data_IF_447442034927
#
_entry.id   IF_447442034927
#
_cell.length_a   1.000
_cell.length_b   1.000
_cell.length_c   1.000
_cell.angle_alpha   90.00
_cell.angle_beta   90.00
_cell.angle_gamma   90.00
#
_symmetry.space_group_name_H-M   'P 1'
#
loop_
_entity.id
_entity.type
_entity.pdbx_description
1 polymer ?
#
# COMPACT_ATOMS: atom_id res chain seq x y z
N UNK A 1 4.99 3.40 -10.63
CA UNK A 1 4.42 4.96 -10.85
C UNK A 1 3.46 5.59 -11.17
N UNK A 2 2.76 6.41 -11.00
CA UNK A 2 1.27 6.59 -11.23
C UNK A 2 1.09 7.21 -12.10
N UNK A 3 0.78 7.00 -13.34
CA UNK A 3 -0.05 7.87 -14.61
C UNK A 3 -0.66 9.39 -14.20
N UNK A 4 -1.41 8.95 -13.01
CA UNK A 4 -1.58 10.16 -12.38
C UNK A 4 -1.16 11.29 -11.70
N UNK A 5 0.20 10.84 -11.52
CA UNK A 5 1.31 11.57 -10.74
C UNK A 5 1.59 10.71 -9.36
N UNK A 6 2.89 10.86 -8.88
CA UNK A 6 3.36 10.91 -7.27
C UNK A 6 3.25 11.80 -6.52
N UNK A 7 3.14 11.82 -5.46
CA UNK A 7 3.68 13.14 -4.27
C UNK A 7 4.57 12.23 -3.98
N UNK A 8 5.90 13.20 -4.31
CA UNK A 8 7.05 12.94 -3.99
C UNK A 8 7.33 13.02 -2.06
N UNK A 9 7.48 12.08 -1.06
CA UNK A 9 7.72 12.21 0.38
C UNK A 9 8.34 13.01 0.80
N UNK A 10 9.39 13.79 -0.02
CA UNK A 10 10.78 14.92 1.01
C UNK A 10 9.86 16.15 0.90
N UNK A 11 8.82 16.09 -0.37
CA UNK A 11 8.11 17.42 -0.35
C UNK A 11 6.85 17.74 0.34
N UNK A 12 6.27 16.77 0.64
CA UNK A 12 5.06 16.08 1.59
C UNK A 12 4.93 17.26 2.91
N UNK A 13 3.85 17.46 2.73
CA UNK A 13 3.55 18.07 4.28
C UNK A 13 2.58 17.54 4.48
N UNK A 14 1.80 18.37 6.14
CA UNK A 14 0.76 18.38 7.12
C UNK A 14 0.53 16.62 7.01
N UNK A 15 -0.91 16.52 6.15
CA UNK A 15 -1.43 15.33 6.86
C UNK A 15 -0.73 13.85 6.26
N UNK A 16 0.13 14.22 4.88
CA UNK A 16 0.56 13.34 3.87
C UNK A 16 1.75 12.92 4.18
N UNK A 17 2.74 14.19 4.58
CA UNK A 17 3.94 13.74 5.32
C UNK A 17 3.43 12.92 6.60
N UNK A 18 2.57 12.93 7.63
CA UNK A 18 2.76 12.30 8.51
C UNK A 18 2.30 10.45 8.03
N UNK A 19 1.39 10.45 6.92
CA UNK A 19 0.70 9.44 6.41
C UNK A 19 1.71 8.86 5.89
N UNK A 20 3.01 9.50 4.88
CA UNK A 20 4.22 8.75 4.51
C UNK A 20 4.90 8.25 6.04
N UNK A 21 5.38 9.03 6.43
CA UNK A 21 6.41 8.73 8.30
C UNK A 21 5.23 7.24 8.22
N UNK A 22 4.10 7.47 8.53
CA UNK A 22 3.54 6.08 8.77
C UNK A 22 3.40 4.58 7.95
N UNK A 23 4.31 4.74 7.02
CA UNK A 23 4.32 3.66 5.83
C UNK A 23 5.40 3.88 5.18
N UNK A 24 6.76 4.40 5.80
CA UNK A 24 7.79 4.47 5.66
C UNK A 24 8.64 3.10 5.81
N UNK A 25 9.14 2.49 4.90
CA UNK A 25 10.06 0.96 5.11
C UNK A 25 11.73 1.27 5.08
N UNK A 26 12.68 0.25 5.37
CA UNK A 26 14.00 0.53 4.86
C UNK A 26 14.21 1.01 3.55
N UNK A 27 13.32 0.69 2.15
CA UNK A 27 13.45 0.77 0.88
C UNK A 27 12.53 2.50 0.11
N UNK A 28 12.15 2.98 1.43
CA UNK A 28 11.38 4.07 1.35
C UNK A 28 9.79 3.91 1.36
N UNK A 29 8.84 4.91 0.64
CA UNK A 29 7.64 4.83 1.01
C UNK A 29 6.95 3.92 -0.40
N UNK A 30 6.15 3.07 -0.18
CA UNK A 30 5.30 2.02 -1.34
C UNK A 30 5.19 2.48 -2.53
N UNK A 31 4.69 2.54 -3.77
CA UNK A 31 4.42 3.14 -4.67
C UNK A 31 2.84 3.65 -4.68
N UNK A 32 2.52 2.39 -4.13
CA UNK A 32 0.90 2.25 -4.08
C UNK A 32 0.28 3.88 -3.19
N UNK A 33 1.05 4.05 -1.91
CA UNK A 33 1.11 4.60 -0.80
C UNK A 33 1.10 6.49 -1.41
N UNK A 34 2.62 6.39 -2.31
CA UNK A 34 2.69 7.63 -3.16
C UNK A 34 1.73 8.56 -4.18
N UNK A 35 1.17 7.25 -5.09
CA UNK A 35 -0.08 7.21 -5.74
C UNK A 35 -1.26 7.80 -5.52
N UNK A 36 -1.86 7.30 -3.93
CA UNK A 36 -2.98 7.28 -3.41
C UNK A 36 -3.13 8.68 -2.40
N UNK A 37 -1.67 9.11 -2.02
CA UNK A 37 -1.55 10.04 -1.11
C UNK A 37 -2.55 11.30 -1.13
N UNK A 38 -2.86 11.60 -2.52
CA UNK A 38 -3.70 12.73 -2.46
C UNK A 38 -5.42 12.70 -2.26
N UNK A 39 -5.69 11.79 -1.87
CA UNK A 39 -6.96 11.07 -1.06
C UNK A 39 -6.72 10.34 0.33
N UNK A 40 -5.99 10.96 1.56
CA UNK A 40 -5.71 9.96 1.79
C UNK A 40 -6.69 8.97 3.17
N UNK A 41 -7.54 9.33 3.07
CA UNK A 41 -8.88 8.07 3.60
C UNK A 41 -8.70 7.01 2.54
N UNK A 42 -7.96 7.01 1.63
CA UNK A 42 -8.33 5.58 0.97
C UNK A 42 -7.10 5.02 1.25
N UNK A 43 -5.75 5.46 1.59
CA UNK A 43 -4.80 4.63 1.95
C UNK A 43 -4.77 4.18 3.19
N UNK A 44 -5.52 5.09 4.07
CA UNK A 44 -6.32 4.25 5.61
C UNK A 44 -6.88 3.76 5.34
N UNK A 45 -7.91 3.02 4.64
CA UNK A 45 -9.10 2.60 4.04
C UNK A 45 -8.71 1.19 3.99
N UNK A 46 -7.67 1.22 2.57
CA UNK A 46 -6.79 0.47 1.92
C UNK A 46 -5.55 -0.34 3.27
N UNK A 47 -5.19 -0.02 4.21
CA UNK A 47 -4.20 -0.38 5.18
C UNK A 47 -5.11 -1.48 6.22
N UNK A 48 -6.47 -0.50 6.77
CA UNK A 48 -7.43 -1.52 7.46
C UNK A 48 -7.54 -2.70 6.61
N UNK A 49 -8.14 -2.50 5.54
CA UNK A 49 -8.84 -3.52 4.62
C UNK A 49 -7.55 -5.16 4.64
N UNK A 50 -6.14 -4.68 4.34
CA UNK A 50 -5.18 -5.38 4.01
C UNK A 50 -5.11 -5.89 5.42
N UNK A 51 -4.51 -5.56 6.39
CA UNK A 51 -4.88 -5.78 7.84
C UNK A 51 -5.50 -7.02 8.44
N UNK A 52 -6.74 -6.85 8.19
CA UNK A 52 -8.01 -7.75 8.75
C UNK A 52 -7.73 -9.03 7.61
N UNK A 53 -7.50 -8.37 6.31
CA UNK A 53 -7.01 -10.16 5.55
C UNK A 53 -5.71 -11.06 6.24
N UNK A 54 -4.87 -10.14 5.94
CA UNK A 54 -3.49 -10.55 5.82
C UNK A 54 -3.22 -10.72 7.65
N UNK A 55 -3.48 -10.36 8.19
CA UNK A 55 -2.97 -10.21 9.76
C UNK A 55 -3.47 -10.72 10.60
N UNK A 56 -4.80 -9.99 10.93
CA UNK A 56 -5.65 -10.11 12.12
C UNK A 56 -6.69 -11.25 12.16
N UNK A 57 -7.17 -11.18 11.24
CA UNK A 57 -8.55 -12.61 10.60
C UNK A 57 -7.88 -13.56 9.77
N UNK A 58 -6.70 -14.17 9.60
CA UNK A 58 -6.92 -14.84 8.46
C UNK A 58 -6.47 -16.51 9.10
N UNK A 59 -7.51 -17.12 8.78
CA UNK A 59 -7.72 -18.38 8.36
C UNK A 59 -6.45 -19.33 7.59
N UNK A 60 -5.91 -18.68 6.66
CA UNK A 60 -5.13 -18.97 5.82
C UNK A 60 -3.48 -18.20 6.18
N UNK A 61 -3.44 -18.06 6.99
CA UNK A 61 -2.20 -17.21 7.48
C UNK A 61 -1.70 -16.21 6.65
N UNK A 62 -0.16 -15.81 7.00
CA UNK A 62 -0.31 -14.44 5.89
C UNK A 62 0.77 -15.14 4.69
N UNK A 63 1.66 -16.20 5.08
CA UNK A 63 2.00 -16.41 3.53
C UNK A 63 1.49 -16.86 2.25
N UNK A 64 0.61 -18.26 2.83
CA UNK A 64 -0.10 -18.41 2.08
C UNK A 64 -1.33 -17.39 1.62
N UNK A 65 -2.24 -16.56 2.19
CA UNK A 65 -2.45 -15.08 1.64
C UNK A 65 -1.38 -14.29 0.45
N UNK A 66 -0.24 -14.37 0.59
CA UNK A 66 0.60 -13.74 0.03
C UNK A 66 1.08 -14.54 -1.21
N UNK A 67 1.09 -16.00 -1.35
CA UNK A 67 0.71 -16.62 -2.40
C UNK A 67 -0.38 -16.91 -3.16
N UNK A 68 -1.59 -16.48 -2.48
CA UNK A 68 -2.66 -16.14 -3.66
C UNK A 68 -2.83 -14.60 -4.14
N UNK A 69 -2.23 -13.60 -3.06
CA UNK A 69 -2.27 -12.43 -4.10
C UNK A 69 -0.91 -12.53 -4.80
N UNK A 70 0.19 -13.10 -4.84
CA UNK A 70 1.01 -13.42 -6.09
C UNK A 70 0.57 -14.36 -7.18
N UNK A 71 -0.01 -15.04 -7.22
CA UNK A 71 -0.80 -15.55 -8.17
C UNK A 71 -2.06 -15.10 -8.54
N UNK A 72 -2.81 -14.33 -8.37
CA UNK A 72 -3.91 -13.51 -8.44
C UNK A 72 -3.29 -12.17 -9.59
N UNK A 73 -2.04 -11.89 -8.75
CA UNK A 73 -1.47 -10.55 -9.50
C UNK A 73 -0.93 -10.92 -10.98
N UNK A 74 -0.34 -12.08 -10.54
CA UNK A 74 0.37 -12.39 -12.36
C UNK A 74 -0.58 -13.07 -13.34
N UNK A 75 -1.98 -13.94 -12.60
CA UNK A 75 -3.01 -13.92 -13.89
C UNK A 75 -3.33 -12.52 -14.57
N UNK A 76 -3.42 -11.64 -13.99
CA UNK A 76 -4.17 -10.15 -14.06
C UNK A 76 -3.10 -9.60 -14.51
N UNK A 77 -1.64 -9.61 -14.64
CA UNK A 77 -0.82 -8.98 -15.25
C UNK A 77 -0.03 -7.58 -14.73
N UNK A 78 -0.85 -7.79 -13.68
CA UNK A 78 0.07 -6.83 -12.56
C UNK A 78 1.07 -6.55 -11.78
N UNK A 79 1.72 -5.96 -13.13
CA UNK A 79 3.14 -5.19 -12.40
C UNK A 79 3.77 -4.70 -11.20
N UNK A 80 5.26 -5.08 -10.66
CA UNK A 80 5.40 -4.92 -9.19
C UNK A 80 5.61 -3.67 -9.01
#
# INVERSE_FOLDING_TARGET
MSFLGDIDPDSADGETAALFKAFKTPHGVPNWVRGLARKPGIVHGMRRFINLLMKEHSSIGTVRGEMIATLVSSLNRCEH
#
